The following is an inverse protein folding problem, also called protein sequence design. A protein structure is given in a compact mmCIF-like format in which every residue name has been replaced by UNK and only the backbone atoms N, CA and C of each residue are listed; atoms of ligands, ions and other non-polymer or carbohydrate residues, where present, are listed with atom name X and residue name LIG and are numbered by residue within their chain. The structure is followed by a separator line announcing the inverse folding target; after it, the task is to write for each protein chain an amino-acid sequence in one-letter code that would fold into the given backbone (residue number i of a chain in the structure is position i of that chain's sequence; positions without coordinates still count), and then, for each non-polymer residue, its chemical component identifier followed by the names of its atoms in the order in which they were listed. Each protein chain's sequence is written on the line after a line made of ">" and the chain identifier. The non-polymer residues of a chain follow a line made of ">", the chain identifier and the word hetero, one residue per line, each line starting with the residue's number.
data_IF_212671778811
#
_entry.id   IF_212671778811
#
_cell.length_a   1.000
_cell.length_b   1.000
_cell.length_c   1.000
_cell.angle_alpha   90.00
_cell.angle_beta   90.00
_cell.angle_gamma   90.00
#
_symmetry.space_group_name_H-M   'P 1'
#
loop_
_entity.id
_entity.type
_entity.pdbx_description
1 polymer ?
#
# COMPACT_ATOMS: atom_id res chain seq x y z
N UNK A 1 -11.77 19.74 -27.03
CA UNK A 1 -12.39 18.34 -26.66
C UNK A 1 -11.90 18.08 -24.95
N UNK A 2 -12.79 18.10 -23.89
CA UNK A 2 -11.99 17.46 -22.56
C UNK A 2 -11.29 16.27 -22.70
N UNK A 3 -10.20 16.36 -21.87
CA UNK A 3 -9.37 14.86 -21.84
C UNK A 3 -10.50 14.20 -21.05
N UNK A 4 -11.30 12.88 -21.21
CA UNK A 4 -11.93 11.67 -20.20
C UNK A 4 -11.14 12.08 -18.90
N UNK A 5 -11.88 11.83 -17.98
CA UNK A 5 -11.39 12.09 -16.42
C UNK A 5 -11.04 10.44 -16.33
N UNK A 6 -9.45 10.48 -16.48
CA UNK A 6 -8.97 9.20 -16.27
C UNK A 6 -8.82 9.37 -14.50
N UNK A 7 -9.55 8.61 -13.73
CA UNK A 7 -9.55 7.66 -12.80
C UNK A 7 -8.47 6.63 -13.07
N UNK A 8 -7.91 6.36 -12.27
CA UNK A 8 -7.19 4.74 -11.94
C UNK A 8 -7.60 4.05 -13.10
N UNK A 9 -6.76 3.68 -13.99
CA UNK A 9 -8.02 2.88 -15.13
C UNK A 9 -8.06 1.60 -14.80
N UNK A 10 -9.14 0.92 -14.39
CA UNK A 10 -9.77 -0.18 -14.26
C UNK A 10 -9.63 -1.25 -15.37
N UNK A 11 -8.78 -2.47 -15.07
CA UNK A 11 -8.64 -3.30 -16.19
C UNK A 11 -9.80 -4.03 -16.30
N UNK A 12 -9.79 -4.13 -17.83
CA UNK A 12 -11.36 -4.59 -18.09
C UNK A 12 -10.72 -6.12 -18.80
N UNK A 13 -11.73 -6.83 -18.54
CA UNK A 13 -11.15 -8.46 -19.14
C UNK A 13 -10.51 -8.71 -20.91
N UNK A 14 -9.55 -8.63 -20.74
CA UNK A 14 -8.57 -8.77 -21.95
C UNK A 14 -7.18 -8.18 -22.21
N UNK A 15 -7.12 -7.00 -21.43
CA UNK A 15 -6.63 -5.89 -21.58
C UNK A 15 -5.06 -6.49 -20.68
N UNK A 16 -4.43 -5.96 -21.33
CA UNK A 16 -2.65 -5.97 -20.57
C UNK A 16 -2.29 -5.19 -19.56
N UNK A 17 -2.96 -5.90 -18.32
CA UNK A 17 -2.67 -5.27 -17.00
C UNK A 17 -1.30 -4.87 -16.38
N UNK A 18 -0.21 -5.03 -17.21
CA UNK A 18 1.25 -5.13 -17.01
C UNK A 18 1.67 -3.88 -18.04
N UNK A 19 0.92 -3.66 -19.33
CA UNK A 19 1.42 -3.01 -19.92
C UNK A 19 0.80 -1.64 -19.16
N UNK A 20 -0.37 -1.55 -19.28
CA UNK A 20 -1.08 -0.38 -18.54
C UNK A 20 -0.32 0.27 -17.13
N UNK A 21 -0.14 -0.71 -16.21
CA UNK A 21 0.44 -0.40 -15.10
C UNK A 21 1.56 -0.03 -15.46
N UNK A 22 2.42 0.25 -16.26
CA UNK A 22 4.01 0.19 -16.73
C UNK A 22 3.50 2.22 -17.32
N UNK A 23 2.23 1.73 -18.37
CA UNK A 23 1.97 3.23 -18.95
C UNK A 23 1.90 4.02 -17.48
N UNK A 24 0.55 3.81 -16.74
CA UNK A 24 -0.10 4.79 -16.39
C UNK A 24 0.28 5.16 -14.86
N UNK A 25 1.38 4.32 -14.38
CA UNK A 25 1.90 3.94 -12.87
C UNK A 25 0.84 3.04 -11.75
N UNK A 26 -0.26 3.05 -11.84
CA UNK A 26 -1.08 2.38 -11.08
C UNK A 26 -2.85 2.02 -12.22
N UNK A 27 -2.95 0.82 -11.85
CA UNK A 27 -4.32 0.19 -12.05
C UNK A 27 -4.97 -0.16 -11.20
N UNK A 28 -6.70 -0.52 -11.42
CA UNK A 28 -7.35 -1.21 -10.26
C UNK A 28 -7.78 -2.19 -10.89
N UNK A 29 -7.68 -3.41 -10.33
CA UNK A 29 -8.58 -4.78 -10.49
C UNK A 29 -9.70 -5.24 -9.91
N UNK A 30 -11.01 -5.20 -10.45
CA UNK A 30 -11.68 -5.39 -9.76
C UNK A 30 -12.20 -7.09 -8.55
N UNK A 31 -12.38 -6.73 -7.72
CA UNK A 31 -13.39 -8.52 -6.88
C UNK A 31 -12.22 -8.74 -7.01
N UNK A 32 -10.81 -8.86 -6.73
CA UNK A 32 -10.18 -9.55 -6.65
C UNK A 32 -9.93 -10.97 -5.04
N UNK A 33 -10.29 -10.09 -4.14
CA UNK A 33 -10.31 -10.59 -2.41
C UNK A 33 -12.16 -11.02 -2.46
N UNK A 34 -12.39 -12.34 -1.95
CA UNK A 34 -13.53 -11.93 -1.55
C UNK A 34 -13.99 -11.38 -0.39
N UNK A 35 -15.55 -11.12 -0.11
CA UNK A 35 -15.77 -10.32 1.18
C UNK A 35 -15.52 -11.04 2.45
N UNK A 36 -15.58 -12.37 2.10
CA UNK A 36 -15.66 -12.73 3.46
C UNK A 36 -14.28 -12.78 4.43
N UNK A 37 -13.05 -13.07 2.83
CA UNK A 37 -11.51 -12.69 3.10
C UNK A 37 -11.25 -11.15 3.51
N UNK A 38 -11.87 -10.22 2.88
CA UNK A 38 -11.78 -9.16 3.12
C UNK A 38 -12.20 -8.85 4.93
N UNK A 39 -13.16 -9.29 5.02
CA UNK A 39 -13.86 -9.29 6.99
C UNK A 39 -13.09 -10.04 8.00
N UNK A 40 -12.48 -11.42 7.65
CA UNK A 40 -11.62 -11.81 8.39
C UNK A 40 -10.13 -11.35 8.20
N UNK A 41 -9.70 -10.83 7.57
CA UNK A 41 -8.24 -10.25 6.78
C UNK A 41 -8.59 -8.72 8.41
N UNK A 42 -10.01 -7.90 7.69
CA UNK A 42 -9.87 -6.72 8.78
C UNK A 42 -10.10 -6.96 10.01
N UNK A 43 -10.33 -7.90 10.52
CA UNK A 43 -10.47 -8.19 11.94
C UNK A 43 -9.42 -8.84 12.54
N UNK A 44 -8.28 -9.46 11.74
CA UNK A 44 -6.83 -9.37 12.56
C UNK A 44 -6.13 -8.22 12.54
N UNK A 45 -6.39 -7.07 11.80
CA UNK A 45 -6.01 -6.01 11.76
C UNK A 45 -6.41 -4.97 12.66
N UNK A 46 -8.29 -5.27 12.83
CA UNK A 46 -8.76 -4.23 14.41
C UNK A 46 -8.01 -5.61 15.84
N UNK A 47 -7.69 -6.42 16.03
CA UNK A 47 -7.36 -7.21 16.49
C UNK A 47 -6.12 -6.91 16.89
N UNK A 48 -5.03 -6.54 16.22
CA UNK A 48 -3.86 -5.92 16.53
C UNK A 48 -3.83 -4.75 16.91
N UNK A 49 -4.42 -3.25 16.41
CA UNK A 49 -5.34 -2.24 17.36
C UNK A 49 -5.59 -2.22 18.21
N UNK A 50 -6.61 -3.17 18.92
CA UNK A 50 -6.59 -3.70 20.12
C UNK A 50 -5.51 -4.13 21.52
N UNK A 51 -4.96 -5.27 20.61
CA UNK A 51 -3.86 -5.46 21.67
C UNK A 51 -2.87 -4.46 21.94
N UNK A 52 -2.66 -3.39 20.90
CA UNK A 52 -1.43 -2.21 21.04
C UNK A 52 -2.36 -1.21 21.59
N UNK A 53 -3.73 -0.97 21.93
CA UNK A 53 -4.54 0.27 22.99
C UNK A 53 -4.81 1.13 22.18
N UNK A 54 -5.01 0.91 20.70
CA UNK A 54 -5.31 1.69 19.74
C UNK A 54 -6.74 1.36 19.01
N UNK A 55 -7.70 0.54 19.54
CA UNK A 55 -9.38 0.51 19.42
C UNK A 55 -9.85 1.93 18.75
N UNK A 56 -9.89 3.22 20.12
CA UNK A 56 -10.31 3.86 19.66
C UNK A 56 -9.92 4.99 18.38
N UNK A 57 -10.95 5.60 17.75
CA UNK A 57 -10.45 7.19 17.27
C UNK A 57 -10.04 8.12 18.08
N UNK A 58 -9.11 8.86 17.34
CA UNK A 58 -8.57 10.27 18.03
C UNK A 58 -8.13 10.16 19.02
N UNK A 59 -6.94 9.32 18.93
CA UNK A 59 -5.67 8.62 20.12
C UNK A 59 -4.71 9.76 19.62
N UNK A 60 -4.75 10.98 18.91
CA UNK A 60 -3.61 12.04 18.55
C UNK A 60 -2.04 12.07 19.16
N UNK A 61 -2.54 11.39 20.20
CA UNK A 61 -1.10 11.40 21.03
C UNK A 61 0.05 10.61 20.50
N UNK A 62 -0.06 9.91 19.03
CA UNK A 62 1.05 9.10 19.26
C UNK A 62 1.39 9.31 17.45
N UNK A 63 1.79 10.63 17.52
CA UNK A 63 2.09 11.09 15.96
C UNK A 63 3.31 10.66 15.33
N UNK A 64 4.34 10.39 16.16
CA UNK A 64 6.26 9.91 15.75
C UNK A 64 6.21 8.42 16.72
N UNK A 65 5.77 8.76 17.74
CA UNK A 65 6.55 7.66 19.24
C UNK A 65 5.12 7.32 19.96
N UNK A 66 5.43 6.33 19.75
CA UNK A 66 4.12 5.54 20.84
C UNK A 66 4.26 5.55 21.76
N UNK A 67 3.21 6.53 22.70
CA UNK A 67 3.70 6.87 23.42
C UNK A 67 3.27 5.38 24.62
N UNK A 68 4.50 5.16 25.66
CA UNK A 68 4.10 3.93 26.71
C UNK A 68 3.40 4.69 27.94
N UNK A 69 2.90 5.65 27.83
CA UNK A 69 2.26 6.63 28.79
C UNK A 69 0.75 5.62 29.01
N UNK A 70 0.38 5.16 30.16
CA UNK A 70 -1.32 5.03 29.85
C UNK A 70 -1.23 3.06 29.08
N UNK A 71 -0.01 2.87 29.11
CA UNK A 71 -0.30 1.47 28.26
C UNK A 71 0.37 0.40 28.91
N UNK A 72 -0.15 -0.97 29.04
CA UNK A 72 0.23 -2.22 29.95
C UNK A 72 1.83 -2.21 29.04
N UNK A 73 3.05 -2.95 30.17
CA UNK A 73 4.22 -3.43 29.09
C UNK A 73 4.04 -4.34 28.01
N UNK A 74 2.31 -5.24 27.78
CA UNK A 74 2.46 -5.71 26.63
C UNK A 74 1.88 -5.17 25.33
N UNK A 75 1.25 -4.19 25.67
CA UNK A 75 0.82 -3.25 24.63
C UNK A 75 1.85 -2.38 23.59
N UNK A 76 3.22 -1.84 25.08
CA UNK A 76 4.53 -1.44 24.73
C UNK A 76 5.08 -2.51 23.63
N UNK A 77 5.54 -3.92 23.68
CA UNK A 77 5.91 -4.89 23.29
C UNK A 77 5.08 -4.49 21.69
N UNK A 78 3.95 -5.00 22.11
CA UNK A 78 2.74 -5.33 21.00
C UNK A 78 3.10 -4.02 19.52
N UNK A 79 3.50 -3.13 19.66
CA UNK A 79 3.64 -1.81 19.36
C UNK A 79 4.88 -1.93 18.61
N UNK A 80 5.93 -1.71 19.55
CA UNK A 80 7.28 -2.38 18.71
C UNK A 80 7.82 -2.83 17.70
N UNK A 81 6.58 -4.12 17.72
CA UNK A 81 6.64 -5.52 16.98
C UNK A 81 6.11 -4.87 15.77
N UNK A 82 4.58 -4.69 15.92
CA UNK A 82 4.17 -4.54 14.38
C UNK A 82 3.94 -3.31 14.42
N UNK A 83 4.25 -2.10 14.96
CA UNK A 83 4.14 -0.43 13.93
C UNK A 83 5.44 -0.51 13.09
N UNK A 84 4.92 -0.37 11.78
CA UNK A 84 5.93 0.39 10.97
C UNK A 84 6.48 1.64 10.96
N UNK A 85 6.82 2.40 9.93
CA UNK A 85 6.72 4.10 9.68
C UNK A 85 5.76 4.62 8.96
N UNK A 86 4.82 5.28 8.79
CA UNK A 86 4.13 5.73 7.91
C UNK A 86 4.11 7.62 8.02
N UNK A 87 3.97 8.31 6.37
CA UNK A 87 3.74 9.30 6.55
C UNK A 87 2.81 10.18 7.29
N UNK A 88 3.40 11.10 7.67
CA UNK A 88 2.19 11.90 8.30
C UNK A 88 1.71 10.74 9.47
N UNK A 89 2.13 10.59 10.09
CA UNK A 89 1.18 9.06 11.14
C UNK A 89 0.04 10.28 12.30
N UNK A 90 -0.36 11.32 12.15
CA UNK A 90 -1.51 11.31 12.87
C UNK A 90 -2.85 10.54 12.40
N UNK A 91 -3.29 10.32 13.07
CA UNK A 91 -4.75 9.24 12.73
C UNK A 91 -4.45 8.27 11.65
N UNK A 92 -3.21 7.95 11.65
CA UNK A 92 -2.35 6.53 10.57
C UNK A 92 -1.70 6.22 10.97
N UNK A 93 -2.21 4.64 10.78
CA UNK A 93 -1.11 3.37 11.38
C UNK A 93 -0.50 2.76 9.89
N UNK A 94 0.39 2.84 10.09
CA UNK A 94 1.45 1.30 9.42
C UNK A 94 1.51 0.11 10.53
N UNK A 95 1.10 -0.96 9.93
CA UNK A 95 0.60 -2.14 10.97
C UNK A 95 1.63 -3.69 9.98
N UNK A 96 2.24 -4.08 10.19
CA UNK A 96 3.07 -5.16 10.46
C UNK A 96 2.00 -6.05 9.83
N UNK A 97 1.69 -7.44 9.11
CA UNK A 97 0.86 -8.13 9.49
C UNK A 97 1.52 -9.65 9.94
N UNK A 98 0.86 -10.19 10.67
CA UNK A 98 1.19 -11.96 10.79
C UNK A 98 0.72 -12.55 9.80
N UNK A 99 1.75 -13.64 9.08
CA UNK A 99 0.98 -14.63 7.80
C UNK A 99 0.22 -15.55 8.40
N UNK A 100 -0.79 -15.20 9.15
CA UNK A 100 -1.62 -16.59 9.56
C UNK A 100 -2.70 -16.73 8.35
N UNK A 101 -3.78 -17.80 8.90
CA UNK A 101 -4.55 -18.24 7.77
C UNK A 101 -5.24 -17.26 6.79
N UNK A 102 -6.13 -16.07 7.66
CA UNK A 102 -6.61 -15.48 6.73
C UNK A 102 -5.77 -14.55 6.27
N UNK A 103 -4.53 -13.92 6.65
CA UNK A 103 -3.92 -12.72 5.88
C UNK A 103 -3.48 -13.75 4.92
N UNK A 104 -3.16 -14.94 4.76
CA UNK A 104 -2.41 -15.93 4.30
C UNK A 104 -3.43 -16.54 2.89
N UNK A 105 -4.41 -16.29 3.15
CA UNK A 105 -5.99 -16.82 1.90
C UNK A 105 -5.66 -15.17 0.92
N UNK A 106 -5.72 -14.24 1.99
CA UNK A 106 -5.88 -13.00 1.09
C UNK A 106 -4.63 -12.84 0.20
N UNK A 107 -3.29 -12.89 0.84
CA UNK A 107 -2.40 -13.05 -0.66
C UNK A 107 -2.47 -13.93 -1.34
N UNK A 108 -3.14 -15.27 -1.18
CA UNK A 108 -3.32 -16.49 -2.18
C UNK A 108 -4.47 -15.81 -3.13
N UNK A 109 -5.15 -14.87 -2.75
CA UNK A 109 -6.51 -14.82 -3.32
C UNK A 109 -5.76 -13.30 -4.67
N UNK A 110 -5.09 -12.59 -3.94
CA UNK A 110 -4.00 -11.33 -4.77
C UNK A 110 -3.36 -12.22 -5.87
N UNK A 111 -2.29 -13.19 -5.35
CA UNK A 111 -1.60 -14.16 -6.27
C UNK A 111 -2.10 -14.11 -7.81
N UNK A 112 -3.18 -15.20 -6.99
CA UNK A 112 -4.23 -16.21 -7.89
C UNK A 112 -4.38 -15.15 -9.55
N UNK A 113 -5.06 -13.46 -9.02
CA UNK A 113 -5.85 -13.23 -10.00
C UNK A 113 -4.59 -12.16 -10.46
N UNK A 114 -3.66 -11.28 -9.68
CA UNK A 114 -2.68 -10.51 -10.09
C UNK A 114 -1.13 -10.78 -9.97
N UNK A 115 -0.69 -11.66 -9.28
CA UNK A 115 0.43 -12.64 -9.63
C UNK A 115 1.42 -12.90 -11.17
N UNK A 116 0.39 -12.75 -11.87
CA UNK A 116 0.97 -13.03 -13.57
C UNK A 116 1.57 -11.84 -14.12
N UNK A 117 0.76 -10.65 -13.90
CA UNK A 117 1.16 -9.09 -14.16
C UNK A 117 1.99 -8.58 -13.58
N UNK A 118 1.86 -9.14 -12.07
CA UNK A 118 3.39 -8.53 -11.26
C UNK A 118 4.95 -9.72 -11.66
N UNK A 119 4.55 -10.74 -12.09
CA UNK A 119 5.49 -11.54 -12.74
C UNK A 119 5.95 -11.00 -13.68
N UNK A 120 5.62 -10.77 -14.75
CA UNK A 120 5.45 -9.89 -15.95
C UNK A 120 6.25 -9.24 -15.98
N UNK A 121 6.29 -7.95 -14.90
CA UNK A 121 7.31 -6.73 -15.11
C UNK A 121 8.54 -7.39 -13.97
N UNK A 122 8.33 -8.08 -12.73
CA UNK A 122 9.40 -8.16 -11.67
C UNK A 122 9.82 -9.66 -11.97
N UNK A 123 9.60 -10.71 -12.62
CA UNK A 123 9.98 -12.25 -12.30
C UNK A 123 8.99 -12.48 -11.42
N UNK A 124 9.26 -14.27 -11.56
CA UNK A 124 8.69 -14.92 -10.53
C UNK A 124 9.85 -14.90 -9.41
N UNK A 125 10.63 -14.61 -8.98
CA UNK A 125 11.71 -14.81 -8.28
C UNK A 125 11.29 -13.30 -7.19
N UNK A 126 10.70 -12.48 -7.64
CA UNK A 126 10.22 -11.23 -6.87
C UNK A 126 10.11 -11.25 -5.44
N UNK A 127 10.28 -10.90 -4.54
CA UNK A 127 10.04 -10.85 -3.01
C UNK A 127 9.31 -10.07 -2.75
N UNK A 128 8.48 -10.60 -1.42
CA UNK A 128 7.63 -9.96 -1.13
C UNK A 128 8.29 -9.01 0.37
N UNK A 129 8.31 -7.88 0.29
CA UNK A 129 9.28 -6.65 0.72
C UNK A 129 8.50 -6.06 2.06
N UNK A 130 6.98 -6.26 1.64
CA UNK A 130 5.90 -5.63 2.73
C UNK A 130 4.72 -6.40 2.66
N UNK A 131 4.35 -6.58 4.21
CA UNK A 131 3.14 -7.61 4.52
C UNK A 131 2.53 -6.20 5.41
N UNK A 132 1.37 -5.37 5.24
CA UNK A 132 1.18 -4.26 6.07
C UNK A 132 -0.35 -4.09 5.92
N UNK A 133 -1.01 -3.71 6.77
CA UNK A 133 -2.16 -2.72 6.67
C UNK A 133 -1.97 -1.19 6.76
N UNK A 134 -2.32 -0.75 5.94
CA UNK A 134 -2.59 1.00 6.12
C UNK A 134 -4.34 1.05 6.93
N UNK A 135 -3.83 2.00 7.43
CA UNK A 135 -5.11 2.13 8.77
C UNK A 135 -4.89 3.79 8.70
N UNK A 136 -6.16 4.45 8.66
CA UNK A 136 -6.53 5.77 8.78
C UNK A 136 -8.06 5.74 8.89
N UNK A 137 -7.56 7.00 10.49
CA UNK A 137 -8.89 6.93 11.58
C UNK A 137 -9.22 8.21 11.04
N UNK A 138 -10.50 8.73 11.12
CA UNK A 138 -11.19 9.88 10.78
C UNK A 138 -10.16 10.95 11.48
N UNK A 139 -9.58 11.93 10.51
CA UNK A 139 -9.24 13.58 11.28
C UNK A 139 -7.61 13.42 10.70
N UNK A 140 -7.33 12.01 9.92
CA UNK A 140 -6.14 12.18 9.58
C UNK A 140 -5.91 13.09 8.15
N UNK A 141 -5.10 13.71 8.05
CA UNK A 141 -4.46 14.71 7.13
C UNK A 141 -4.34 13.96 6.02
N UNK A 142 -4.33 14.71 4.72
CA UNK A 142 -3.74 14.50 3.12
C UNK A 142 -1.99 14.04 3.67
N UNK A 143 -1.75 13.37 3.31
CA UNK A 143 -0.65 12.92 2.92
C UNK A 143 0.66 14.11 2.19
N UNK A 144 1.95 14.76 2.02
CA UNK A 144 2.45 14.67 0.89
C UNK A 144 2.42 14.11 0.00
N UNK A 145 2.27 14.96 -1.66
CA UNK A 145 2.83 13.76 -2.76
C UNK A 145 3.89 13.19 -2.36
N UNK A 146 4.20 12.18 -2.83
CA UNK A 146 5.44 11.47 -3.20
C UNK A 146 5.40 10.22 -3.96
N UNK A 147 6.73 9.76 -4.76
CA UNK A 147 6.64 8.31 -5.17
C UNK A 147 7.22 7.63 -3.40
N UNK A 148 6.75 6.48 -3.53
CA UNK A 148 7.43 5.09 -2.45
C UNK A 148 9.47 4.90 -3.16
N UNK A 149 9.38 5.16 -4.34
CA UNK A 149 10.72 4.56 -4.79
C UNK A 149 11.38 5.96 -5.85
N UNK A 150 12.48 6.29 -5.51
CA UNK A 150 13.34 7.66 -6.00
C UNK A 150 13.57 7.16 -7.27
N UNK A 151 13.65 7.33 -8.62
CA UNK A 151 14.27 6.82 -9.36
C UNK A 151 15.60 7.10 -10.03
N UNK A 152 16.44 6.71 -9.62
CA UNK A 152 17.43 6.58 -9.74
C UNK A 152 18.75 5.43 -9.95
N UNK A 153 19.79 5.06 -11.16
CA UNK A 153 20.67 3.58 -11.40
C UNK A 153 19.70 2.58 -11.60
N UNK A 154 19.60 1.68 -10.90
CA UNK A 154 19.21 0.38 -11.84
C UNK A 154 17.12 0.76 -11.62
N UNK A 155 16.55 1.63 -10.44
CA UNK A 155 15.17 1.68 -10.79
C UNK A 155 14.79 3.02 -11.45
N UNK A 156 15.70 2.97 -12.75
CA UNK A 156 15.26 3.91 -14.35
C UNK A 156 13.64 2.84 -14.38
N UNK A 157 13.87 1.87 -14.25
CA UNK A 157 12.85 0.69 -14.73
C UNK A 157 11.79 0.45 -13.26
N UNK A 158 10.36 -0.74 -13.75
CA UNK A 158 10.07 -0.88 -12.77
C UNK A 158 10.31 -2.13 -11.84
N UNK A 159 11.03 -1.80 -10.38
CA UNK A 159 11.51 -2.71 -9.83
C UNK A 159 10.59 -3.15 -8.43
N UNK A 160 9.98 -2.25 -8.39
CA UNK A 160 8.92 -2.75 -6.76
C UNK A 160 7.69 -2.03 -7.28
N UNK A 161 6.56 -3.53 -6.82
CA UNK A 161 5.07 -3.29 -6.87
C UNK A 161 4.21 -3.25 -6.02
N UNK A 162 3.44 -2.45 -5.41
CA UNK A 162 2.89 -2.27 -4.11
C UNK A 162 1.34 -3.01 -4.62
N UNK A 163 0.99 -3.64 -4.21
CA UNK A 163 -0.64 -4.10 -3.96
C UNK A 163 -1.65 -3.22 -2.93
N UNK A 164 -2.59 -2.42 -3.12
CA UNK A 164 -3.25 -1.94 -1.81
C UNK A 164 -5.13 -2.77 -2.10
N UNK A 165 -4.86 -3.66 -1.15
CA UNK A 165 -6.15 -4.46 -1.35
C UNK A 165 -7.12 -3.90 0.10
N UNK A 166 -8.71 -3.54 -0.64
CA UNK A 166 -9.69 -3.04 0.16
C UNK A 166 -10.00 -3.67 0.64
N UNK A 167 -9.51 -3.76 2.38
CA UNK A 167 -10.84 -4.86 3.47
C UNK A 167 -12.43 -4.38 3.84
N UNK A 168 -12.41 -3.31 2.87
CA UNK A 168 -13.78 -2.70 3.23
C UNK A 168 -14.24 -1.49 1.75
N UNK A 169 -15.23 -1.11 1.95
CA UNK A 169 -15.67 -0.34 1.16
C UNK A 169 -14.58 1.09 0.96
N UNK A 170 -13.61 1.85 0.31
CA UNK A 170 -13.48 2.93 0.53
C UNK A 170 -13.61 4.14 -0.24
N UNK A 171 -14.47 4.90 0.41
CA UNK A 171 -15.14 6.28 -0.56
C UNK A 171 -14.49 7.15 -0.51
N UNK A 172 -14.74 8.33 -0.84
CA UNK A 172 -14.26 9.78 -1.64
C UNK A 172 -14.40 10.28 -0.10
N UNK A 173 -14.60 10.29 1.22
CA UNK A 173 -14.62 10.47 2.33
C UNK A 173 -14.00 10.46 3.21
N UNK A 174 -13.57 9.27 2.85
CA UNK A 174 -12.18 8.34 3.85
C UNK A 174 -10.88 8.26 3.22
N UNK A 175 -10.69 9.57 2.27
CA UNK A 175 -9.86 9.86 1.65
C UNK A 175 -8.30 8.84 0.75
N UNK A 176 -9.53 7.85 -0.14
CA UNK A 176 -8.98 7.19 -0.91
C UNK A 176 -7.27 7.49 -1.28
N UNK A 177 -6.29 6.67 -1.87
CA UNK A 177 -5.28 6.87 -2.40
C UNK A 177 -5.08 7.88 -3.60
N UNK A 178 -4.72 8.96 -3.37
CA UNK A 178 -4.84 9.52 -5.03
C UNK A 178 -3.15 9.57 -5.98
N UNK A 179 -3.36 9.36 -7.11
CA UNK A 179 -2.51 8.78 -7.67
C UNK A 179 -2.17 10.27 -9.30
N UNK A 180 -0.93 10.53 -9.40
CA UNK A 180 -1.20 11.43 -10.56
C UNK A 180 -0.69 10.53 -11.53
N UNK A 181 -1.73 10.17 -12.54
CA UNK A 181 -1.28 9.14 -13.79
C UNK A 181 -0.12 9.47 -14.45
N UNK A 182 0.64 8.83 -15.03
CA UNK A 182 2.08 8.41 -16.05
C UNK A 182 3.05 9.19 -14.78
N UNK A 183 2.95 9.60 -13.36
CA UNK A 183 4.03 10.17 -13.09
C UNK A 183 5.48 9.00 -12.68
N UNK A 184 5.29 7.99 -13.11
CA UNK A 184 6.29 6.91 -12.66
C UNK A 184 7.80 7.30 -14.06
N UNK A 185 7.80 8.38 -13.77
CA UNK A 185 9.19 9.08 -14.85
C UNK A 185 9.70 9.99 -14.29
N UNK A 186 10.60 10.22 -14.58
CA UNK A 186 12.10 10.52 -14.18
C UNK A 186 11.65 12.32 -14.73
N UNK A 187 10.90 12.48 -15.65
CA UNK A 187 10.50 14.22 -15.74
C UNK A 187 9.27 14.53 -14.48
N UNK A 188 8.74 13.51 -14.19
CA UNK A 188 7.33 13.97 -13.00
C UNK A 188 8.28 14.06 -11.58
N UNK A 189 9.57 13.35 -11.41
CA UNK A 189 10.46 12.90 -10.33
C UNK A 189 10.94 14.50 -9.96
N UNK A 190 11.42 15.13 -11.27
CA UNK A 190 12.01 15.96 -11.32
C UNK A 190 11.70 17.42 -11.26
N UNK A 191 10.30 17.35 -11.63
CA UNK A 191 8.74 18.40 -11.23
C UNK A 191 8.23 18.40 -9.69
N UNK A 192 8.52 17.30 -9.56
CA UNK A 192 7.72 17.30 -7.79
C UNK A 192 8.86 17.84 -6.94
N UNK A 193 10.39 17.51 -7.12
CA UNK A 193 11.57 17.66 -6.65
C UNK A 193 11.78 19.41 -7.13
N UNK A 194 11.47 20.08 -7.70
CA UNK A 194 11.50 21.52 -8.13
C UNK A 194 10.67 22.36 -7.46
N UNK A 195 9.25 21.80 -6.65
CA UNK A 195 8.79 22.53 -5.72
C UNK A 195 9.05 23.10 -4.30
N UNK A 196 9.41 24.27 -3.45
CA UNK A 196 9.09 23.75 -2.62
C UNK A 196 8.03 23.96 -1.62
N UNK A 197 6.68 23.85 -1.67
CA UNK A 197 5.53 23.72 -1.06
C UNK A 197 4.55 22.88 -2.44
N UNK A 198 3.72 22.58 -1.48
CA UNK A 198 2.43 21.56 -2.21
C UNK A 198 1.91 22.07 -3.42
N UNK A 199 1.63 23.72 -3.31
CA UNK A 199 0.80 23.94 -4.58
C UNK A 199 2.24 24.31 -6.21
N UNK A 200 3.37 24.69 -4.97
CA UNK A 200 4.31 24.68 -6.34
C UNK A 200 4.65 23.15 -7.05
N UNK A 201 4.65 21.81 -5.96
CA UNK A 201 4.93 20.82 -6.49
C UNK A 201 3.53 20.68 -7.58
N UNK A 202 2.45 21.24 -7.33
CA UNK A 202 1.22 20.40 -7.97
C UNK A 202 1.19 21.58 -9.81
N UNK A 203 1.96 22.94 -9.67
CA UNK A 203 2.22 23.57 -10.63
C UNK A 203 3.26 23.23 -11.78
N UNK A 204 4.42 22.47 -11.16
CA UNK A 204 5.12 22.22 -11.58
C UNK A 204 5.11 20.86 -12.65
N UNK A 205 4.55 19.79 -11.98
CA UNK A 205 4.10 18.97 -12.26
C UNK A 205 2.89 18.73 -13.12
N UNK A 206 2.08 19.74 -13.38
CA UNK A 206 1.13 20.59 -14.37
C UNK A 206 1.96 20.64 -15.47
N UNK A 207 2.95 21.39 -15.45
CA UNK A 207 3.73 22.16 -16.78
C UNK A 207 4.36 21.10 -17.00
N UNK A 208 4.73 20.08 -16.48
CA UNK A 208 5.49 19.03 -17.17
C UNK A 208 4.78 17.56 -17.58
N UNK A 209 3.14 18.36 -17.71
CA UNK A 209 2.16 17.52 -18.41
C UNK A 209 1.70 16.35 -17.74
N UNK A 210 1.77 16.60 -15.99
CA UNK A 210 1.38 15.68 -15.62
C UNK A 210 0.01 15.85 -14.70
N UNK A 211 -0.92 14.75 -14.76
CA UNK A 211 -2.41 15.08 -14.37
C UNK A 211 -2.20 15.15 -13.09
N UNK A 212 -3.20 16.15 -12.34
CA UNK A 212 -3.28 16.21 -10.82
C UNK A 212 -3.95 15.15 -10.40
N UNK A 213 -3.19 14.85 -9.34
CA UNK A 213 -3.45 13.40 -8.15
C UNK A 213 -5.45 13.13 -8.42
N UNK A 214 -5.59 12.56 -8.57
CA UNK A 214 -7.43 11.64 -8.49
C UNK A 214 -6.90 10.78 -7.40
N UNK A 215 -8.34 10.94 -6.57
CA UNK A 215 -8.48 9.76 -5.85
C UNK A 215 -9.14 8.66 -6.71
N UNK A 216 -8.86 7.16 -5.95
CA UNK A 216 -9.18 5.79 -6.57
C UNK A 216 -10.18 5.42 -5.14
N UNK A 217 -11.55 5.48 -5.22
CA UNK A 217 -12.21 4.62 -4.27
C UNK A 217 -12.02 3.60 -5.00
N UNK A 218 -12.77 2.33 -4.02
CA UNK A 218 -12.45 0.61 -3.98
C UNK A 218 -13.71 0.61 -3.29
N UNK A 219 -14.07 -1.16 -4.01
CA UNK A 219 -14.92 -1.46 -3.35
C UNK A 219 -14.04 -2.66 -2.39
N UNK A 220 -14.96 -2.96 -1.81
CA UNK A 220 -13.67 -4.46 -0.63
C UNK A 220 -13.98 -5.14 -1.70
N UNK A 221 -12.23 -5.59 -1.56
CA UNK A 221 -12.35 -7.16 -2.34
C UNK A 221 -11.82 -6.31 -3.92
N UNK A 222 -11.43 -4.98 -4.11
CA UNK A 222 -10.58 -4.62 -4.89
C UNK A 222 -9.23 -4.20 -4.86
N UNK A 223 -8.52 -4.65 -5.55
CA UNK A 223 -7.23 -4.41 -5.51
C UNK A 223 -6.59 -2.86 -6.68
N UNK A 224 -5.57 -2.08 -5.90
CA UNK A 224 -5.02 -1.27 -6.70
C UNK A 224 -3.30 -1.84 -6.93
N UNK A 225 -2.95 -1.55 -8.02
CA UNK A 225 -1.58 -2.13 -8.23
C UNK A 225 -0.95 -0.71 -8.51
N UNK A 226 0.50 -0.28 -8.34
CA UNK A 226 0.88 0.52 -8.20
C UNK A 226 2.29 0.34 -8.42
N UNK A 227 2.98 0.75 -9.44
CA UNK A 227 4.12 0.90 -9.66
C UNK A 227 5.07 2.25 -8.96
N UNK A 228 5.55 1.30 -7.47
CA UNK A 228 6.06 2.70 -6.58
C UNK A 228 7.28 3.89 -7.19
N UNK A 229 7.10 4.26 -8.19
CA UNK A 229 7.30 5.35 -8.55
C UNK A 229 6.24 6.64 -8.50
N UNK A 230 5.38 6.08 -9.19
CA UNK A 230 3.87 6.72 -9.16
C UNK A 230 3.88 7.74 -8.19
N UNK A 231 3.84 8.85 -8.64
CA UNK A 231 3.37 9.86 -7.59
C UNK A 231 1.82 9.97 -7.19
N UNK A 232 2.07 9.85 -5.59
CA UNK A 232 0.91 9.19 -5.15
C UNK A 232 0.95 10.28 -3.47
N UNK A 233 -0.56 9.39 -3.07
CA UNK A 233 -0.57 10.34 -1.55
C UNK A 233 -1.63 9.43 -0.56
N UNK A 234 -2.05 8.98 0.41
CA UNK A 234 -3.22 8.81 1.02
C UNK A 234 -3.98 10.27 1.24
N UNK A 235 -5.16 9.94 0.48
CA UNK A 235 -6.16 11.14 0.98
C UNK A 235 -6.57 11.62 2.27
N UNK A 236 -6.60 12.80 2.61
CA UNK A 236 -7.54 13.31 4.07
C UNK A 236 -8.75 12.26 4.24
N UNK A 237 -8.47 11.58 5.68
CA UNK A 237 -10.10 10.83 5.73
C UNK A 237 -11.23 12.10 6.51
N UNK A 238 -11.84 11.90 5.99
CA UNK A 238 -12.76 13.70 6.57
C UNK A 238 -14.00 12.66 7.00
N UNK A 239 -14.49 11.20 6.54
CA UNK A 239 -15.18 10.62 7.17
C UNK A 239 -15.40 10.28 8.61
N UNK A 240 -16.89 9.78 8.73
CA UNK A 240 -16.65 8.90 10.04
C UNK A 240 -16.25 7.90 10.38
N UNK A 241 -15.87 7.14 9.59
CA UNK A 241 -15.14 5.48 9.63
C UNK A 241 -13.57 5.51 9.37
N UNK A 242 -13.16 4.57 9.75
CA UNK A 242 -11.47 3.87 9.86
C UNK A 242 -11.58 3.81 8.42
N UNK A 243 -10.70 3.58 7.42
CA UNK A 243 -10.25 2.96 6.53
C UNK A 243 -8.63 2.51 7.18
N UNK A 244 -9.13 0.69 5.84
CA UNK A 244 -8.54 -0.11 6.19
C UNK A 244 -7.77 -0.72 4.72
N UNK A 245 -6.64 -0.30 4.51
CA UNK A 245 -6.65 -0.98 3.37
C UNK A 245 -4.60 -1.91 4.29
N UNK A 246 -5.31 -3.14 3.44
CA UNK A 246 -3.58 -4.29 3.04
C UNK A 246 -2.84 -4.02 2.16
N UNK A 247 -1.83 -4.12 2.15
CA UNK A 247 -0.53 -3.41 1.51
C UNK A 247 0.39 -5.20 1.57
N UNK A 248 0.71 -5.15 -0.23
CA UNK A 248 1.47 -6.27 -0.27
C UNK A 248 2.23 -5.95 -1.19
N UNK A 249 3.63 -5.69 -1.21
CA UNK A 249 4.92 -5.27 -2.01
C UNK A 249 5.94 -6.16 -2.62
N UNK A 250 6.19 -6.41 -3.32
CA UNK A 250 7.30 -7.34 -4.53
C UNK A 250 8.05 -6.35 -4.58
N UNK A 251 9.21 -6.89 -4.36
CA UNK A 251 10.81 -6.37 -5.48
C UNK A 251 11.30 -7.13 -6.21
N UNK A 252 12.14 -6.70 -7.09
CA UNK A 252 13.18 -7.32 -7.56
C UNK A 252 14.27 -8.11 -6.48
N UNK A 253 14.49 -8.82 -6.46
CA UNK A 253 15.49 -9.82 -6.03
C UNK A 253 17.29 -9.26 -5.47
N UNK A 254 17.22 -9.43 -4.22
CA UNK A 254 18.70 -8.94 -4.36
C UNK A 254 19.44 -7.44 -4.76
N UNK A 255 17.71 -6.71 -4.81
CA UNK A 255 18.36 -4.77 -5.01
C UNK A 255 17.07 -4.57 -4.03
N UNK A 256 17.10 -3.64 -3.24
CA UNK A 256 16.25 -3.00 -2.30
C UNK A 256 15.63 -1.67 -2.71
N UNK A 257 14.61 -1.31 -3.19
CA UNK A 257 14.20 -0.21 -4.07
C UNK A 257 15.12 1.45 -2.74
N UNK A 258 15.65 2.25 -3.22
CA UNK A 258 15.85 3.39 -2.40
C UNK A 258 14.64 3.98 -2.24
N UNK A 259 15.08 4.53 -0.56
CA UNK A 259 13.94 5.04 0.11
C UNK A 259 12.48 4.46 0.39
N UNK A 260 12.41 3.09 -0.38
CA UNK A 260 11.28 1.82 0.37
C UNK A 260 11.43 1.44 2.05
N UNK A 261 10.79 1.60 2.84
CA UNK A 261 10.41 1.51 4.30
C UNK A 261 9.64 0.08 4.60
N UNK A 262 10.28 -0.81 4.43
CA UNK A 262 9.76 -2.07 4.78
C UNK A 262 8.83 -2.40 5.58
N UNK A 263 7.87 -2.40 5.95
CA UNK A 263 6.37 -3.21 6.80
C UNK A 263 6.63 -4.41 6.59
N UNK A 264 7.40 -5.17 7.20
CA UNK A 264 7.52 -6.83 7.16
C UNK A 264 7.97 -7.29 8.35
N UNK A 265 7.28 -8.16 8.84
CA UNK A 265 8.42 -8.69 10.07
C UNK A 265 9.67 -9.73 9.76
N UNK A 266 10.18 -9.49 10.63
CA UNK A 266 11.93 -9.83 10.61
C UNK A 266 12.08 -11.06 10.36
N UNK A 267 11.07 -12.16 10.93
CA UNK A 267 11.19 -13.74 10.29
C UNK A 267 10.41 -14.20 9.14
N UNK A 268 10.33 -12.44 7.79
CA UNK A 268 9.16 -13.13 7.09
C UNK A 268 10.68 -12.55 5.74
N UNK A 269 11.58 -11.83 6.04
CA UNK A 269 12.52 -11.25 5.08
C UNK A 269 13.43 -12.35 4.92
N UNK A 270 13.05 -12.26 3.10
CA UNK A 270 13.67 -12.87 2.38
C UNK A 270 13.23 -14.52 2.00
N UNK A 271 11.85 -14.93 2.93
CA UNK A 271 11.46 -16.02 2.88
C UNK A 271 10.42 -16.30 1.64
N UNK A 272 9.64 -15.23 1.28
CA UNK A 272 8.74 -14.95 0.12
C UNK A 272 9.24 -14.91 -1.14
N UNK A 273 8.51 -15.71 -2.39
CA UNK A 273 9.04 -15.22 -3.67
C UNK A 273 7.72 -15.67 -4.63
N UNK A 274 7.35 -14.40 -5.14
CA UNK A 274 5.94 -14.45 -5.75
C UNK A 274 5.69 -16.22 -6.29
N UNK A 275 6.66 -16.50 -6.93
CA UNK A 275 6.34 -18.03 -7.37
C UNK A 275 6.39 -18.95 -6.80
N UNK A 276 6.93 -18.88 -5.87
CA UNK A 276 7.04 -19.52 -4.31
C UNK A 276 5.36 -19.61 -3.13
N UNK A 277 4.62 -18.66 -3.02
CA UNK A 277 3.81 -18.56 -2.23
C UNK A 277 2.95 -19.59 -2.42
N UNK A 278 2.16 -20.23 -3.07
CA UNK A 278 1.31 -21.47 -3.25
C UNK A 278 1.65 -22.90 -2.45
N UNK A 279 3.00 -22.40 -1.99
CA UNK A 279 3.69 -23.67 -1.43
C UNK A 279 4.00 -23.22 0.00
N UNK A 280 3.35 -21.93 0.14
CA UNK A 280 3.84 -21.46 1.69
C UNK A 280 2.61 -22.02 2.33
N UNK A 281 3.32 -22.51 3.67
CA UNK A 281 2.63 -22.80 4.90
C UNK A 281 2.98 -22.28 6.29
N UNK A 282 2.23 -21.67 7.32
CA UNK A 282 2.52 -20.58 8.27
C UNK A 282 3.64 -22.00 8.87
N UNK A 283 5.19 -20.67 9.12
CA UNK A 283 6.23 -21.59 9.85
C UNK A 283 6.38 -22.12 11.02
N UNK A 284 5.47 -21.18 11.88
CA UNK A 284 4.99 -21.90 13.46
C UNK A 284 4.05 -23.02 12.94
N UNK A 285 2.95 -23.11 12.33
CA UNK A 285 2.28 -24.77 11.95
C UNK A 285 3.25 -25.58 11.42
N UNK A 286 4.46 -25.26 10.88
CA UNK A 286 5.56 -26.63 10.22
C UNK A 286 6.17 -27.03 11.87
N UNK A 287 6.64 -26.48 12.51
CA UNK A 287 7.61 -26.65 13.78
C UNK A 287 6.58 -27.58 14.56
N UNK A 288 4.56 -27.75 14.07
CA UNK A 288 3.71 -28.77 15.29
C UNK A 288 3.65 -29.89 14.67
N UNK A 289 4.41 -30.26 13.81
CA UNK A 289 4.52 -31.41 12.87
C UNK A 289 6.06 -31.80 13.07
#
# INVERSE_FOLDING_TARGET
>A
MALPSLSVLEVSDGEDAAALLLEHGAVVVRGVVSLATCTETRACVNERLRLAGLEAFGDASTATEFSAAGRTPEQVDAAARYFGNVTSPVNRRDLKLALNDEVGECVRQLLRACGPCIASILTEEAEMCELSALVSDPGAAAQPLHPDTQMSGAYAHCGLITAFIALQDVTLEMGPTEVCARSNTAEAHRALSSGAGEAEKLRSLTAAGIPAPRPTPLNAGDVMLMDSRAIHRGGANEGGARRTLMVCTFQVPNNPAPGSTYSLLDEYAGRFRLGGFERWRDPAAATAL
#
